data_IF_686763076339
#
_entry.id   IF_686763076339
#
_cell.length_a   1.000
_cell.length_b   1.000
_cell.length_c   1.000
_cell.angle_alpha   90.00
_cell.angle_beta   90.00
_cell.angle_gamma   90.00
#
_symmetry.space_group_name_H-M   'P 1'
#
loop_
_entity.id
_entity.type
_entity.pdbx_description
1 polymer ?
#
# COMPACT_ATOMS: atom_id res chain seq x y z
N UNK A 1 24.77 -4.20 25.35
CA UNK A 1 24.37 -2.51 25.54
C UNK A 1 25.34 -2.05 26.16
N UNK A 2 25.83 -1.94 27.09
CA UNK A 2 26.93 -1.41 28.03
C UNK A 2 28.50 -1.31 27.66
N UNK A 3 28.50 -2.32 26.94
CA UNK A 3 29.90 -2.55 26.44
C UNK A 3 29.77 -2.03 24.79
N UNK A 4 29.25 -1.20 24.25
CA UNK A 4 28.99 -0.59 23.06
C UNK A 4 29.19 0.70 23.53
N UNK A 5 28.12 0.92 24.45
CA UNK A 5 28.43 2.54 25.07
C UNK A 5 29.84 3.30 25.51
N UNK A 6 30.42 2.04 26.62
CA UNK A 6 31.54 1.88 26.32
C UNK A 6 32.65 2.57 25.61
N UNK A 7 32.39 1.42 24.30
CA UNK A 7 33.18 1.48 23.28
C UNK A 7 33.24 3.42 22.45
N UNK A 8 32.28 3.60 22.30
CA UNK A 8 31.44 4.43 22.06
C UNK A 8 31.84 5.92 22.56
N UNK A 9 32.06 6.10 23.92
CA UNK A 9 32.46 6.53 25.07
C UNK A 9 31.06 7.76 25.15
N UNK A 10 30.04 6.92 25.14
CA UNK A 10 28.47 7.36 25.53
C UNK A 10 27.74 6.76 25.32
N UNK A 11 25.94 7.46 26.10
CA UNK A 11 24.81 6.46 26.29
C UNK A 11 24.21 6.27 25.25
N UNK A 12 23.43 5.32 24.28
CA UNK A 12 22.54 5.64 23.40
C UNK A 12 21.54 5.75 23.43
N UNK A 13 20.87 4.94 25.11
CA UNK A 13 19.50 4.98 25.02
C UNK A 13 19.21 5.71 26.66
N UNK A 14 18.17 6.34 26.41
CA UNK A 14 17.60 6.49 28.28
C UNK A 14 16.32 5.68 28.45
N UNK A 15 16.54 5.15 29.79
CA UNK A 15 15.15 4.60 29.95
C UNK A 15 13.70 5.58 30.33
N UNK A 16 12.80 5.41 29.93
CA UNK A 16 11.97 6.45 30.89
C UNK A 16 11.06 5.70 31.73
N UNK A 17 9.93 6.06 31.88
CA UNK A 17 8.86 5.46 32.52
C UNK A 17 7.60 4.77 31.10
N UNK A 18 8.19 5.44 30.22
CA UNK A 18 7.24 4.47 29.02
C UNK A 18 7.65 3.98 28.01
N UNK A 19 9.40 3.54 28.66
CA UNK A 19 9.87 2.53 27.47
C UNK A 19 11.27 2.96 27.68
N UNK A 20 12.07 3.00 26.43
CA UNK A 20 13.26 3.29 25.96
C UNK A 20 13.32 4.29 25.05
N UNK A 21 14.06 4.87 25.11
CA UNK A 21 14.28 6.07 24.03
C UNK A 21 15.59 6.67 23.29
N UNK A 22 16.21 6.29 22.18
CA UNK A 22 17.24 7.04 21.58
C UNK A 22 18.16 7.97 22.08
N UNK A 23 19.13 8.31 22.40
CA UNK A 23 20.11 9.75 22.39
C UNK A 23 20.16 10.72 21.45
N UNK A 24 20.81 11.49 21.58
CA UNK A 24 21.11 11.77 19.99
C UNK A 24 22.25 11.13 19.18
N UNK A 25 23.23 10.46 20.06
CA UNK A 25 24.54 9.82 19.60
C UNK A 25 23.33 8.36 19.38
N UNK A 26 22.56 7.60 20.17
CA UNK A 26 21.47 6.59 19.72
C UNK A 26 21.44 6.98 18.20
N UNK A 27 20.58 7.43 18.00
CA UNK A 27 19.87 7.91 16.74
C UNK A 27 21.17 7.99 15.64
N UNK A 28 21.96 8.21 15.65
CA UNK A 28 23.43 8.56 14.91
C UNK A 28 23.60 7.32 14.66
N UNK A 29 23.89 6.50 15.85
CA UNK A 29 24.56 4.92 15.34
C UNK A 29 23.18 3.83 15.15
N UNK A 30 21.87 4.20 15.38
CA UNK A 30 20.88 3.24 14.82
C UNK A 30 20.70 3.95 12.74
N UNK A 31 21.32 4.84 12.84
CA UNK A 31 20.92 5.65 11.61
C UNK A 31 22.35 4.79 10.92
N UNK A 32 22.98 4.14 10.89
CA UNK A 32 24.26 3.85 10.34
C UNK A 32 24.40 2.02 10.44
N UNK A 33 24.01 1.76 11.96
CA UNK A 33 23.54 0.24 12.03
C UNK A 33 22.79 -0.71 11.23
N UNK A 34 21.34 0.28 11.44
CA UNK A 34 20.49 -0.64 10.56
C UNK A 34 20.69 -1.21 9.27
N UNK A 35 21.45 -0.15 8.06
CA UNK A 35 21.13 -0.87 6.94
C UNK A 35 22.91 -1.86 6.74
N UNK A 36 23.63 -1.76 7.72
CA UNK A 36 24.60 -2.83 8.27
C UNK A 36 24.24 -3.99 8.32
N UNK A 37 23.17 -3.90 9.64
CA UNK A 37 22.54 -5.26 10.10
C UNK A 37 21.67 -5.71 9.12
N UNK A 38 20.78 -5.05 7.98
CA UNK A 38 20.35 -5.35 7.24
C UNK A 38 20.97 -5.72 5.83
N UNK A 39 22.11 -5.16 5.45
CA UNK A 39 22.99 -5.94 4.63
C UNK A 39 23.85 -7.69 4.97
N UNK A 40 24.01 -7.41 6.09
CA UNK A 40 24.41 -9.10 6.64
C UNK A 40 23.19 -9.71 6.92
N UNK A 41 22.03 -9.09 7.05
CA UNK A 41 20.93 -10.30 7.27
C UNK A 41 20.27 -10.66 5.90
N UNK A 42 20.65 -9.73 4.66
CA UNK A 42 20.46 -9.78 2.95
C UNK A 42 22.22 -10.54 2.91
N UNK A 43 22.92 -10.90 2.79
CA UNK A 43 23.73 -11.09 2.32
C UNK A 43 23.75 -13.05 2.98
N UNK A 44 23.23 -13.35 4.36
CA UNK A 44 23.14 -14.40 4.99
C UNK A 44 21.95 -14.97 3.99
N UNK A 45 20.83 -14.79 3.59
CA UNK A 45 19.78 -14.94 2.92
C UNK A 45 20.24 -15.56 2.10
N UNK A 46 20.96 -14.35 0.91
CA UNK A 46 21.79 -14.56 -0.33
C UNK A 46 22.16 -15.95 -0.20
N UNK A 47 23.46 -16.05 0.52
CA UNK A 47 24.03 -17.14 0.86
C UNK A 47 23.48 -18.68 1.08
N UNK A 48 22.37 -18.58 1.71
CA UNK A 48 22.02 -19.73 2.09
C UNK A 48 20.77 -20.17 0.87
N UNK A 49 20.24 -19.24 0.55
CA UNK A 49 19.23 -19.63 -1.19
C UNK A 49 20.15 -19.74 -1.94
N UNK A 50 21.45 -19.44 -2.21
CA UNK A 50 22.59 -19.99 -3.48
C UNK A 50 22.86 -20.82 -2.86
N UNK A 51 23.18 -21.88 -1.70
CA UNK A 51 23.66 -22.93 -1.15
C UNK A 51 22.51 -24.02 -1.25
N UNK A 52 20.92 -24.02 -1.59
CA UNK A 52 19.87 -24.54 -1.60
C UNK A 52 19.26 -24.67 -3.12
N UNK A 53 19.95 -23.63 -4.03
CA UNK A 53 19.65 -23.58 -5.46
C UNK A 53 18.48 -22.69 -5.60
N UNK A 54 18.06 -21.79 -4.99
CA UNK A 54 16.84 -20.54 -5.39
C UNK A 54 17.21 -19.31 -4.72
N UNK A 55 16.82 -18.05 -5.71
CA UNK A 55 16.24 -17.07 -4.79
C UNK A 55 14.82 -16.83 -3.63
N UNK A 56 15.59 -16.21 -2.36
CA UNK A 56 14.44 -16.25 -1.54
C UNK A 56 14.12 -14.63 -1.90
N UNK A 57 12.75 -14.26 -1.94
CA UNK A 57 12.37 -13.10 -2.74
C UNK A 57 11.23 -12.45 -1.47
N UNK A 58 11.47 -11.62 -0.31
CA UNK A 58 10.49 -11.18 0.76
C UNK A 58 9.98 -9.87 0.05
N UNK A 59 8.98 -10.19 0.07
CA UNK A 59 7.55 -8.67 -0.27
C UNK A 59 7.05 -8.50 0.51
N UNK A 60 7.17 -6.67 0.35
CA UNK A 60 6.35 -6.04 1.43
C UNK A 60 4.83 -5.79 0.18
N UNK A 61 3.43 -5.40 0.98
CA UNK A 61 2.82 -4.99 -0.12
C UNK A 61 1.55 -4.21 0.98
N UNK A 62 0.91 -3.40 0.47
CA UNK A 62 -0.50 -2.69 0.87
C UNK A 62 -1.45 -3.24 0.27
N UNK A 63 -2.58 -3.13 0.83
CA UNK A 63 -3.35 -4.46 0.26
C UNK A 63 -4.07 -4.55 -0.91
N UNK A 64 -3.95 -5.18 -1.95
CA UNK A 64 -4.22 -5.39 -3.33
C UNK A 64 -4.57 -6.76 -4.06
N UNK A 65 -5.99 -6.56 -4.87
CA UNK A 65 -6.04 -8.06 -5.14
C UNK A 65 -4.77 -8.86 -6.26
N UNK A 66 -3.76 -7.76 -7.03
CA UNK A 66 -2.76 -8.58 -8.00
C UNK A 66 -2.19 -9.18 -6.88
N UNK A 67 -1.96 -9.62 -5.99
CA UNK A 67 -1.03 -10.19 -5.09
C UNK A 67 -1.27 -11.14 -5.38
N UNK A 68 -2.35 -11.92 -5.53
CA UNK A 68 -2.14 -13.52 -5.79
C UNK A 68 -1.86 -14.11 -6.83
N UNK A 69 -2.45 -13.00 -8.00
CA UNK A 69 -1.46 -13.28 -8.97
C UNK A 69 -0.11 -13.26 -9.31
N UNK A 70 0.14 -12.31 -8.53
CA UNK A 70 1.75 -11.55 -8.65
C UNK A 70 2.57 -12.80 -8.03
N UNK A 71 2.16 -13.43 -6.84
CA UNK A 71 2.78 -14.41 -5.80
C UNK A 71 2.73 -15.81 -6.80
N UNK A 72 1.63 -16.00 -7.07
CA UNK A 72 1.39 -17.23 -8.35
C UNK A 72 2.60 -17.01 -10.17
N UNK A 73 3.02 -16.12 -9.97
CA UNK A 73 3.82 -15.57 -11.20
C UNK A 73 5.19 -15.77 -10.64
N UNK A 74 5.44 -15.29 -9.53
CA UNK A 74 6.93 -15.13 -8.51
C UNK A 74 7.39 -16.48 -8.45
N UNK A 75 6.45 -17.56 -7.89
CA UNK A 75 6.63 -19.20 -8.04
C UNK A 75 7.70 -19.51 -8.89
N UNK A 76 6.80 -18.93 -10.12
CA UNK A 76 7.88 -19.42 -11.31
C UNK A 76 9.55 -19.85 -11.18
N UNK A 77 10.16 -18.61 -10.95
CA UNK A 77 11.00 -18.40 -10.92
C UNK A 77 11.92 -18.28 -9.33
N UNK A 78 10.83 -17.64 -8.71
CA UNK A 78 11.74 -17.70 -6.85
C UNK A 78 11.05 -19.07 -6.38
N UNK A 79 11.97 -19.37 -5.57
CA UNK A 79 11.84 -20.63 -4.90
C UNK A 79 11.21 -19.83 -3.31
N UNK A 80 10.05 -19.84 -3.23
CA UNK A 80 9.13 -19.86 -1.75
C UNK A 80 9.07 -18.07 -1.19
N UNK A 81 8.52 -17.10 -2.52
CA UNK A 81 8.33 -15.23 -2.31
C UNK A 81 7.48 -15.60 -0.62
N UNK A 82 8.22 -14.71 0.41
CA UNK A 82 7.35 -14.36 1.46
C UNK A 82 6.36 -13.17 1.27
N UNK A 83 5.74 -12.99 1.94
CA UNK A 83 4.68 -11.76 2.10
C UNK A 83 4.63 -11.12 3.48
N UNK A 84 4.59 -9.98 3.59
CA UNK A 84 4.81 -9.17 4.53
C UNK A 84 3.49 -7.72 3.96
N UNK A 85 2.35 -7.99 4.87
CA UNK A 85 1.66 -7.02 4.62
C UNK A 85 1.44 -6.00 5.78
N UNK A 86 1.15 -4.84 5.12
CA UNK A 86 1.08 -3.66 6.12
C UNK A 86 0.07 -2.28 5.62
N UNK A 87 -0.36 -1.80 6.35
CA UNK A 87 -1.36 -0.57 6.04
C UNK A 87 -0.74 0.62 5.56
N UNK A 88 0.40 0.59 5.80
CA UNK A 88 1.42 1.60 6.35
C UNK A 88 2.46 1.07 5.03
N UNK A 89 2.30 2.34 3.92
CA UNK A 89 3.38 2.41 2.83
C UNK A 89 4.28 2.67 3.10
N UNK A 90 4.21 3.73 4.00
CA UNK A 90 5.92 4.61 4.69
C UNK A 90 6.54 3.43 5.68
N UNK A 91 5.71 2.35 6.09
CA UNK A 91 6.61 1.17 7.36
C UNK A 91 7.09 0.08 6.29
N UNK A 92 6.25 0.00 5.28
CA UNK A 92 7.02 -0.92 3.74
C UNK A 92 8.04 -0.43 3.31
N UNK A 93 8.14 0.91 3.21
CA UNK A 93 9.51 1.80 1.83
C UNK A 93 10.75 1.47 3.10
N UNK A 94 10.66 2.11 4.62
CA UNK A 94 11.65 1.65 5.54
C UNK A 94 12.00 0.05 5.66
N UNK A 95 11.38 -0.84 5.39
CA UNK A 95 11.48 -1.80 5.40
C UNK A 95 12.47 -2.68 4.72
N UNK A 96 12.05 -2.14 3.41
CA UNK A 96 12.87 -1.92 2.03
C UNK A 96 14.32 -1.71 2.35
N UNK A 97 14.48 -0.15 2.45
CA UNK A 97 15.55 0.31 2.42
C UNK A 97 16.54 -0.21 3.80
N UNK A 98 16.15 -1.10 5.13
CA UNK A 98 16.79 -1.47 6.21
C UNK A 98 16.84 -3.00 5.74
N UNK A 99 16.35 -3.49 4.63
CA UNK A 99 16.68 -4.93 4.28
C UNK A 99 15.97 -5.95 4.45
N UNK A 100 14.75 -5.61 5.16
CA UNK A 100 13.97 -6.73 5.63
C UNK A 100 13.46 -7.24 4.46
N UNK A 101 12.72 -6.28 3.92
CA UNK A 101 12.31 -6.35 2.63
C UNK A 101 13.08 -6.24 1.26
N UNK A 102 12.87 -6.87 -0.13
CA UNK A 102 13.68 -6.62 -0.91
C UNK A 102 12.92 -6.00 -2.05
N UNK A 103 11.65 -6.02 -1.99
CA UNK A 103 10.81 -5.22 -2.63
C UNK A 103 9.28 -4.60 -1.74
N UNK A 104 9.02 -3.71 -2.06
CA UNK A 104 7.37 -3.18 -1.28
C UNK A 104 6.65 -2.73 -2.95
N UNK A 105 5.35 -3.08 -2.73
CA UNK A 105 4.29 -2.61 -3.43
C UNK A 105 3.65 -1.54 -2.72
N UNK A 106 3.33 -0.30 -2.93
CA UNK A 106 3.05 0.38 -1.80
C UNK A 106 1.67 1.61 -2.88
N UNK A 107 0.55 1.97 -2.20
CA UNK A 107 -0.16 3.05 -2.87
C UNK A 107 0.35 4.50 -1.89
N UNK A 108 0.51 5.38 -3.05
CA UNK A 108 0.67 6.57 -2.55
C UNK A 108 -0.86 7.62 -2.76
N UNK A 109 -1.34 7.72 -1.60
CA UNK A 109 -2.49 9.02 -1.85
C UNK A 109 -2.35 10.63 -2.51
N UNK A 110 -3.34 9.98 -3.10
CA UNK A 110 -3.36 11.97 -4.48
C UNK A 110 -3.12 12.88 -2.86
N UNK A 111 -2.11 13.50 -3.61
CA UNK A 111 -1.92 15.01 -2.48
C UNK A 111 -1.24 14.37 -1.13
N UNK A 112 -0.74 13.36 -0.73
CA UNK A 112 0.06 13.03 0.24
C UNK A 112 0.87 11.68 -0.03
N UNK A 113 2.21 12.64 -0.32
CA UNK A 113 3.29 12.43 -0.94
C UNK A 113 3.71 11.20 0.31
N UNK A 114 4.05 9.65 -0.19
CA UNK A 114 5.43 8.96 0.49
C UNK A 114 6.19 9.46 0.83
N UNK A 115 7.32 8.81 2.34
CA UNK A 115 8.27 9.24 2.34
C UNK A 115 9.17 8.86 2.03
N UNK A 116 9.27 8.76 0.53
CA UNK A 116 10.77 7.79 0.05
C UNK A 116 12.10 7.54 0.55
N UNK A 117 12.95 6.50 1.29
CA UNK A 117 14.09 6.69 1.55
C UNK A 117 14.92 7.15 0.11
N UNK A 118 15.78 7.85 0.00
CA UNK A 118 16.69 8.34 -0.72
C UNK A 118 17.51 7.12 -1.50
N UNK A 119 17.80 5.79 -0.47
CA UNK A 119 18.41 4.56 -1.23
C UNK A 119 17.58 3.78 -2.19
N UNK A 120 16.44 4.42 -2.02
CA UNK A 120 15.51 3.16 -2.70
C UNK A 120 14.86 3.64 -4.26
N UNK A 121 14.42 3.41 -5.36
CA UNK A 121 14.11 3.37 -6.45
C UNK A 121 13.30 2.74 -6.54
N UNK A 122 12.68 3.49 -7.64
CA UNK A 122 10.79 2.72 -7.81
C UNK A 122 10.82 3.06 -9.49
N UNK A 123 9.36 2.29 -9.15
CA UNK A 123 8.90 2.59 -10.66
C UNK A 123 7.40 1.94 -10.48
N UNK A 124 6.70 2.84 -11.21
CA UNK A 124 5.34 3.32 -11.38
C UNK A 124 4.79 2.55 -12.05
N UNK A 125 3.63 1.63 -11.35
CA UNK A 125 2.65 1.10 -11.94
C UNK A 125 1.42 1.42 -12.62
N UNK A 126 0.85 2.58 -11.70
CA UNK A 126 -0.17 3.19 -12.79
C UNK A 126 0.19 5.03 -11.42
N UNK A 127 -0.42 5.84 -12.74
CA UNK A 127 0.16 6.79 -11.87
C UNK A 127 -0.91 7.11 -11.26
N UNK A 128 -2.20 6.95 -12.11
CA UNK A 128 -3.19 7.52 -11.22
C UNK A 128 -4.49 6.52 -11.09
N UNK A 129 -5.01 6.52 -10.18
CA UNK A 129 -6.36 4.60 -9.91
C UNK A 129 -6.98 6.05 -9.37
N UNK A 130 -8.41 5.40 -10.09
CA UNK A 130 -9.08 6.16 -9.28
C UNK A 130 -9.47 5.58 -7.96
N UNK A 131 -9.82 6.38 -6.93
CA UNK A 131 -10.75 5.22 -5.73
C UNK A 131 -12.12 5.25 -5.73
N UNK A 132 -12.64 4.39 -5.70
CA UNK A 132 -14.17 4.25 -5.68
C UNK A 132 -14.93 4.52 -4.19
N UNK A 133 -16.06 3.56 -4.09
CA UNK A 133 -16.81 4.04 -2.98
C UNK A 133 -18.00 2.49 -2.99
N UNK A 134 -17.50 1.71 -1.41
CA UNK A 134 -18.15 0.75 -1.53
C UNK A 134 -19.29 0.98 -0.45
N UNK A 135 -20.44 0.39 -1.16
CA UNK A 135 -21.36 1.16 -0.10
C UNK A 135 -22.54 -0.22 -0.42
N UNK A 136 -23.48 -0.45 0.74
CA UNK A 136 -24.73 -0.96 1.04
C UNK A 136 -24.97 -1.16 -0.66
N UNK A 137 -26.12 -2.78 -1.11
CA UNK A 137 -26.43 -3.20 -2.29
C UNK A 137 -27.53 -2.44 -2.02
N UNK A 138 -28.55 -2.30 -1.43
CA UNK A 138 -29.87 -1.59 -1.03
C UNK A 138 -29.89 0.19 -0.71
N UNK A 139 -28.58 0.67 -0.85
CA UNK A 139 -28.41 1.38 -0.83
C UNK A 139 -29.08 2.88 -1.92
N UNK A 140 -29.62 3.29 -1.50
CA UNK A 140 -30.33 4.36 -3.53
C UNK A 140 -29.43 5.04 -4.61
N UNK A 141 -28.11 4.78 -3.97
CA UNK A 141 -27.62 5.12 -5.10
C UNK A 141 -26.88 3.68 -5.79
N UNK A 142 -26.67 2.56 -5.35
CA UNK A 142 -26.36 1.62 -5.20
C UNK A 142 -26.59 0.73 -6.88
N UNK A 143 -27.52 1.38 -7.24
CA UNK A 143 -28.32 1.41 -8.33
C UNK A 143 -27.48 2.00 -10.20
N UNK A 144 -27.12 2.93 -9.81
CA UNK A 144 -26.36 3.85 -10.75
C UNK A 144 -25.03 3.51 -10.90
N UNK A 145 -24.44 4.08 -11.70
CA UNK A 145 -22.66 3.28 -12.09
C UNK A 145 -21.96 4.15 -11.74
N UNK A 146 -22.27 5.35 -11.21
CA UNK A 146 -21.25 6.63 -10.80
C UNK A 146 -22.08 7.31 -10.01
N UNK A 147 -21.81 7.72 -8.88
CA UNK A 147 -22.43 7.89 -7.32
C UNK A 147 -21.52 9.62 -7.28
N UNK A 148 -22.02 10.37 -6.78
CA UNK A 148 -21.84 11.59 -6.20
C UNK A 148 -21.51 12.17 -5.16
N UNK A 149 -20.73 12.45 -4.31
CA UNK A 149 -20.09 12.87 -3.27
C UNK A 149 -21.85 13.03 -2.40
N UNK A 150 -22.43 14.14 -3.01
CA UNK A 150 -23.95 14.57 -2.46
C UNK A 150 -25.22 13.36 -2.17
N UNK A 151 -25.02 12.29 -3.02
CA UNK A 151 -25.52 11.36 -2.80
C UNK A 151 -25.38 10.67 -1.63
N UNK A 152 -24.43 10.65 -0.91
CA UNK A 152 -23.62 10.17 0.25
C UNK A 152 -23.38 11.02 1.30
N UNK A 153 -23.86 12.44 1.51
CA UNK A 153 -23.66 13.56 2.15
C UNK A 153 -24.22 12.86 3.76
N UNK A 154 -25.03 12.18 3.86
CA UNK A 154 -25.76 11.80 5.33
C UNK A 154 -25.57 10.51 5.59
N UNK A 155 -24.56 9.56 4.64
CA UNK A 155 -23.78 8.31 5.13
C UNK A 155 -23.22 8.62 5.91
N UNK A 156 -22.69 7.04 6.94
CA UNK A 156 -21.38 7.60 7.73
C UNK A 156 -20.04 6.65 7.13
N UNK A 157 -19.20 7.60 6.92
CA UNK A 157 -18.13 7.16 6.41
C UNK A 157 -17.07 6.52 7.38
N UNK A 158 -16.35 5.48 7.10
CA UNK A 158 -15.29 4.59 7.29
C UNK A 158 -14.32 5.02 6.98
N UNK A 159 -13.33 5.30 7.82
CA UNK A 159 -12.20 5.46 7.29
C UNK A 159 -10.79 4.36 7.83
N UNK A 160 -9.74 4.25 7.65
CA UNK A 160 -8.83 3.60 8.45
C UNK A 160 -7.73 4.92 8.57
N UNK A 161 -7.24 5.86 9.72
CA UNK A 161 -6.47 6.65 10.01
C UNK A 161 -4.93 6.27 9.84
N UNK A 162 -4.73 4.48 9.76
CA UNK A 162 -3.63 4.20 9.84
C UNK A 162 -2.67 4.13 8.38
N UNK A 163 -3.56 3.63 7.57
CA UNK A 163 -3.15 4.63 5.98
C UNK A 163 -2.72 5.34 5.65
N UNK A 164 -1.71 5.77 5.26
CA UNK A 164 -0.82 6.65 5.05
C UNK A 164 -1.79 7.87 3.94
N UNK A 165 -2.09 8.61 4.56
CA UNK A 165 -2.85 10.12 3.85
C UNK A 165 -4.11 9.88 3.22
N UNK A 166 -4.92 8.84 3.82
CA UNK A 166 -5.94 8.33 3.21
C UNK A 166 -7.42 9.56 4.06
N UNK A 167 -7.23 9.45 5.26
CA UNK A 167 -7.74 10.12 5.80
C UNK A 167 -7.96 12.01 5.56
N UNK A 168 -6.46 12.26 5.47
CA UNK A 168 -6.27 13.98 5.14
C UNK A 168 -7.25 13.93 3.61
N UNK A 169 -7.04 13.26 2.52
CA UNK A 169 -7.53 12.89 1.69
C UNK A 169 -8.61 13.04 1.36
N UNK A 170 -9.56 12.24 2.15
CA UNK A 170 -11.11 11.94 2.28
C UNK A 170 -11.87 13.26 2.82
N UNK A 171 -11.24 13.82 4.18
CA UNK A 171 -11.50 15.19 4.25
C UNK A 171 -11.43 16.23 3.74
N UNK A 172 -10.09 16.35 2.89
CA UNK A 172 -9.95 17.45 2.04
C UNK A 172 -11.43 17.18 0.57
N UNK A 173 -11.31 16.41 0.27
CA UNK A 173 -12.21 16.11 -0.51
C UNK A 173 -14.01 16.34 -0.42
N UNK A 174 -14.55 15.59 0.68
CA UNK A 174 -15.61 16.02 1.34
C UNK A 174 -15.80 17.47 2.10
N UNK A 175 -14.47 18.07 2.52
CA UNK A 175 -14.70 19.75 2.81
C UNK A 175 -14.78 20.31 1.61
N UNK A 176 -14.17 19.81 0.57
CA UNK A 176 -14.17 20.63 -1.14
C UNK A 176 -15.65 20.61 -1.82
N UNK A 177 -16.47 19.61 -1.34
CA UNK A 177 -18.15 19.13 -1.52
C UNK A 177 -18.67 19.92 -0.76
N UNK A 178 -18.58 20.85 0.24
CA UNK A 178 -18.98 20.98 1.31
C UNK A 178 -19.60 20.18 2.24
N UNK A 179 -18.92 19.02 2.13
CA UNK A 179 -19.75 17.90 3.03
C UNK A 179 -18.51 17.41 4.45
N UNK A 180 -19.23 17.40 5.60
CA UNK A 180 -19.42 16.93 6.96
C UNK A 180 -20.04 15.88 7.35
N UNK A 181 -19.80 15.10 6.69
CA UNK A 181 -20.99 13.23 7.58
C UNK A 181 -19.77 12.94 8.88
N UNK A 182 -20.31 12.12 9.22
CA UNK A 182 -20.39 11.62 10.38
C UNK A 182 -18.94 10.45 9.92
N UNK A 183 -17.88 10.29 10.87
CA UNK A 183 -16.58 9.48 10.33
C UNK A 183 -16.73 8.60 11.50
N UNK A 184 -16.67 7.25 11.29
CA UNK A 184 -15.67 5.79 12.29
C UNK A 184 -14.64 5.86 11.54
N UNK A 185 -13.66 5.48 12.33
CA UNK A 185 -12.48 5.28 12.24
C UNK A 185 -12.26 3.47 12.76
N UNK A 186 -11.37 2.90 11.64
CA UNK A 186 -11.30 1.70 12.25
C UNK A 186 -10.65 0.85 10.73
N UNK A 187 -10.13 -0.23 10.92
CA UNK A 187 -9.47 -1.01 9.90
C UNK A 187 -10.23 -1.24 8.04
N UNK A 188 -10.31 -1.66 7.00
CA UNK A 188 -10.78 -2.17 6.51
C UNK A 188 -11.53 -3.77 6.08
N UNK A 189 -11.29 -4.00 6.71
CA UNK A 189 -11.56 -5.84 7.02
C UNK A 189 -13.26 -5.23 8.03
N UNK A 190 -12.52 -4.69 9.22
CA UNK A 190 -14.38 -4.26 9.48
C UNK A 190 -15.07 -3.41 9.12
N UNK A 191 -14.29 -2.28 8.08
CA UNK A 191 -15.33 -1.38 7.05
C UNK A 191 -16.69 -2.54 6.19
N UNK A 192 -15.52 -3.70 5.47
CA UNK A 192 -16.87 -4.55 4.55
C UNK A 192 -17.85 -5.40 5.61
N UNK A 193 -17.65 -5.66 6.63
CA UNK A 193 -18.75 -5.82 7.26
C UNK A 193 -19.52 -4.59 7.51
N UNK A 194 -19.10 -3.72 8.16
CA UNK A 194 -20.28 -2.56 8.21
C UNK A 194 -20.85 -2.22 7.35
N UNK A 195 -20.25 -1.85 5.56
CA UNK A 195 -20.57 -1.93 4.70
C UNK A 195 -22.07 -3.13 4.12
N UNK A 196 -21.91 -4.30 4.34
CA UNK A 196 -22.87 -5.04 4.56
C UNK A 196 -23.81 -4.90 5.21
N UNK A 197 -23.68 -4.42 6.34
CA UNK A 197 -25.01 -4.51 7.28
C UNK A 197 -25.69 -3.03 6.83
N UNK A 198 -25.16 -2.08 5.97
CA UNK A 198 -25.59 -0.95 5.93
C UNK A 198 -25.69 0.43 6.47
N UNK A 199 -24.61 0.13 7.42
CA UNK A 199 -23.71 1.28 8.82
C UNK A 199 -22.61 2.19 8.55
N UNK A 200 -22.13 1.28 7.07
CA UNK A 200 -21.17 2.93 6.60
C UNK A 200 -21.00 2.79 5.08
N UNK A 201 -20.47 3.82 4.52
CA UNK A 201 -19.70 4.15 3.16
C UNK A 201 -18.21 3.87 3.36
N UNK A 202 -17.55 3.34 2.17
CA UNK A 202 -15.64 3.79 2.42
C UNK A 202 -15.63 3.54 1.31
N UNK A 203 -14.31 4.38 0.77
CA UNK A 203 -13.56 4.41 0.16
C UNK A 203 -12.89 2.94 -0.63
N UNK A 204 -12.68 2.54 -1.54
CA UNK A 204 -11.77 1.58 -2.14
C UNK A 204 -11.39 1.43 -3.55
N UNK A 205 -10.46 0.53 -3.32
CA UNK A 205 -9.89 0.37 -5.02
C UNK A 205 -11.00 -0.09 -5.91
N UNK A 206 -11.23 0.35 -7.13
CA UNK A 206 -11.79 -0.11 -8.58
C UNK A 206 -11.64 -1.39 -8.85
N UNK A 207 -10.76 -2.31 -8.11
CA UNK A 207 -10.39 -3.62 -8.15
C UNK A 207 -11.23 -4.64 -7.31
N UNK A 208 -11.83 -3.66 -5.79
CA UNK A 208 -12.50 -4.14 -4.86
C UNK A 208 -13.58 -5.64 -5.37
N UNK A 209 -14.16 -6.38 -5.14
CA UNK A 209 -15.38 -7.43 -5.26
C UNK A 209 -16.55 -6.59 -4.65
N UNK A 210 -17.04 -6.39 -5.67
CA UNK A 210 -18.70 -6.46 -5.00
C UNK A 210 -19.03 -7.80 -4.75
N UNK A 211 -20.21 -7.59 -3.56
CA UNK A 211 -20.43 -8.87 -3.05
C UNK A 211 -21.80 -9.16 -3.37
N UNK A 212 -22.56 -9.77 -2.68
CA UNK A 212 -24.22 -9.66 -2.84
C UNK A 212 -24.64 -8.69 -1.83
N UNK A 213 -23.95 -8.37 -1.00
CA UNK A 213 -24.69 -7.23 0.14
C UNK A 213 -23.60 -6.03 0.12
N UNK A 214 -23.20 -5.56 -1.23
CA UNK A 214 -22.41 -4.52 -1.55
C UNK A 214 -22.29 -4.41 -2.70
N UNK A 215 -22.25 -3.14 -3.35
CA UNK A 215 -22.13 -2.48 -4.27
C UNK A 215 -20.54 -1.58 -4.27
N UNK A 216 -19.69 -1.54 -5.36
CA UNK A 216 -18.87 -0.99 -5.60
C UNK A 216 -19.08 0.21 -6.75
N UNK A 217 -18.65 1.29 -7.00
CA UNK A 217 -19.32 2.38 -7.48
C UNK A 217 -17.96 3.28 -7.47
N UNK A 218 -17.84 4.00 -8.79
CA UNK A 218 -17.23 5.12 -9.02
C UNK A 218 -17.59 6.37 -8.70
N UNK A 219 -16.88 7.37 -8.18
CA UNK A 219 -17.25 8.72 -7.85
C UNK A 219 -17.13 9.59 -9.07
N UNK A 220 -17.92 10.07 -8.87
CA UNK A 220 -18.40 11.27 -9.75
C UNK A 220 -17.44 12.06 -10.20
N UNK A 221 -16.60 12.19 -10.88
CA UNK A 221 -15.16 13.34 -11.17
C UNK A 221 -14.08 12.78 -11.01
N UNK A 222 -13.93 11.59 -10.25
CA UNK A 222 -12.74 10.93 -9.25
C UNK A 222 -11.73 11.66 -8.81
N UNK A 223 -12.79 11.95 -7.63
CA UNK A 223 -11.84 13.43 -6.66
C UNK A 223 -11.10 12.50 -5.57
N UNK A 224 -11.02 11.38 -5.84
CA UNK A 224 -9.67 10.54 -4.44
C UNK A 224 -9.13 10.00 -5.96
N UNK A 225 -7.66 10.04 -5.77
CA UNK A 225 -6.73 9.14 -6.84
C UNK A 225 -5.62 8.58 -5.55
N UNK A 226 -5.07 6.98 -6.30
CA UNK A 226 -3.69 6.76 -5.56
C UNK A 226 -2.66 6.64 -6.66
N UNK A 227 -1.42 6.07 -6.39
CA UNK A 227 -0.52 6.23 -7.03
C UNK A 227 0.01 4.74 -7.50
N UNK A 228 0.13 3.67 -7.57
CA UNK A 228 0.65 2.35 -7.45
C UNK A 228 1.83 2.69 -7.87
N UNK A 229 3.33 2.02 -6.67
CA UNK A 229 4.55 1.88 -7.09
C UNK A 229 4.99 0.67 -6.18
N UNK A 230 6.13 0.41 -6.96
CA UNK A 230 7.23 -0.52 -6.79
C UNK A 230 8.43 0.03 -6.39
N UNK A 231 9.00 -0.59 -5.21
CA UNK A 231 10.12 -0.12 -4.66
C UNK A 231 10.97 -0.94 -4.23
N UNK A 232 12.08 -0.46 -4.52
CA UNK A 232 13.45 -1.66 -4.08
C UNK A 232 14.87 -0.65 -3.65
N UNK A 233 15.81 -1.26 -3.38
CA UNK A 233 17.45 -1.10 -3.40
C UNK A 233 17.84 -0.77 -4.54
N UNK A 234 17.44 -1.34 -5.61
CA UNK A 234 18.30 -1.47 -7.10
C UNK A 234 17.72 -1.47 -7.89
N UNK A 235 17.48 -0.94 -9.18
CA UNK A 235 16.82 -1.36 -11.20
C UNK A 235 16.64 -2.47 -11.30
N UNK A 236 17.79 -3.60 -10.81
CA UNK A 236 17.76 -5.19 -11.21
C UNK A 236 16.44 -5.44 -10.38
N UNK A 237 16.75 -5.36 -9.00
CA UNK A 237 15.09 -5.81 -8.15
C UNK A 237 14.17 -5.40 -8.65
N UNK A 238 13.88 -4.42 -9.35
CA UNK A 238 12.55 -3.80 -9.57
C UNK A 238 12.50 -4.58 -10.86
N UNK A 239 13.42 -4.68 -12.10
CA UNK A 239 13.24 -5.07 -13.36
C UNK A 239 12.85 -6.52 -13.15
N UNK A 240 13.45 -7.81 -12.22
CA UNK A 240 12.96 -8.78 -12.27
C UNK A 240 11.61 -9.08 -11.70
N UNK A 241 10.89 -8.62 -11.02
CA UNK A 241 9.61 -8.43 -10.31
C UNK A 241 8.06 -7.61 -11.09
N UNK A 242 8.80 -6.27 -11.56
CA UNK A 242 7.69 -5.40 -12.19
C UNK A 242 7.06 -6.32 -13.35
N UNK A 243 7.33 -6.78 -14.30
CA UNK A 243 6.42 -7.36 -15.15
C UNK A 243 5.46 -8.23 -14.72
N UNK A 244 5.68 -9.06 -13.95
CA UNK A 244 4.83 -10.39 -13.51
C UNK A 244 3.70 -9.43 -12.14
N UNK A 245 3.85 -8.21 -11.84
CA UNK A 245 3.19 -6.95 -11.15
C UNK A 245 2.33 -6.71 -11.49
N UNK A 246 3.02 -5.83 -13.35
CA UNK A 246 2.21 -5.32 -14.19
C UNK A 246 1.04 -6.43 -14.81
N UNK A 247 1.55 -7.53 -15.12
CA UNK A 247 0.38 -8.79 -15.56
C UNK A 247 -0.57 -8.80 -14.81
N UNK A 248 -0.12 -9.61 -13.34
CA UNK A 248 -1.10 -9.96 -12.36
C UNK A 248 -2.07 -8.78 -11.98
N UNK A 249 -1.64 -7.01 -12.43
CA UNK A 249 -2.36 -6.27 -11.87
C UNK A 249 -3.72 -5.82 -13.64
N UNK A 250 -2.95 -5.94 -14.29
CA UNK A 250 -3.76 -6.67 -16.06
C UNK A 250 -4.85 -7.16 -15.29
N UNK A 251 -4.84 -8.45 -15.45
CA UNK A 251 -5.66 -8.95 -15.31
C UNK A 251 -7.29 -9.14 -13.92
N UNK A 252 -6.38 -8.56 -12.93
CA UNK A 252 -7.50 -8.03 -11.73
C UNK A 252 -8.09 -6.64 -12.55
N UNK A 253 -7.66 -5.98 -13.20
CA UNK A 253 -8.42 -4.64 -13.94
C UNK A 253 -9.13 -4.91 -14.86
N UNK A 254 -8.99 -6.40 -15.34
CA UNK A 254 -9.82 -6.83 -16.85
C UNK A 254 -11.07 -7.67 -16.04
N UNK A 255 -11.04 -8.05 -14.91
CA UNK A 255 -11.79 -8.78 -14.29
C UNK A 255 -12.66 -7.55 -13.25
N UNK A 256 -12.53 -6.61 -13.09
CA UNK A 256 -13.47 -5.59 -12.47
C UNK A 256 -13.88 -4.76 -13.80
N UNK A 257 -16.00 -5.03 -13.56
CA UNK A 257 -16.44 -4.25 -14.97
C UNK A 257 -16.69 -2.71 -14.34
N UNK A 258 -16.66 -2.44 -13.42
CA UNK A 258 -17.02 -0.93 -13.67
C UNK A 258 -15.26 -0.23 -13.71
N UNK A 259 -13.91 -0.61 -13.45
CA UNK A 259 -12.78 -0.20 -13.50
C UNK A 259 -12.46 -0.48 -14.71
N UNK A 260 -12.83 -1.50 -15.70
CA UNK A 260 -12.64 -1.53 -17.26
C UNK A 260 -13.38 -0.74 -17.77
N UNK A 261 -14.89 -0.57 -17.38
CA UNK A 261 -15.55 0.46 -18.39
C UNK A 261 -14.76 1.93 -18.10
N UNK A 262 -14.00 2.14 -16.79
CA UNK A 262 -13.51 3.54 -16.78
C UNK A 262 -11.93 3.19 -17.83
N UNK A 263 -11.03 2.35 -17.56
CA UNK A 263 -9.98 2.01 -18.64
C UNK A 263 -10.71 2.65 -20.29
N UNK A 264 -12.02 1.75 -20.41
CA UNK A 264 -12.24 2.00 -22.17
C UNK A 264 -12.71 3.39 -22.29
N UNK A 265 -13.16 3.86 -21.42
CA UNK A 265 -13.33 6.04 -21.78
C UNK A 265 -12.18 6.70 -21.68
N UNK A 266 -11.09 6.15 -21.86
CA UNK A 266 -9.89 7.09 -21.61
C UNK A 266 -9.36 7.17 -20.29
N UNK A 267 -9.66 6.21 -18.95
CA UNK A 267 -8.96 6.52 -18.31
C UNK A 267 -7.59 6.36 -17.96
N UNK A 268 -6.37 6.65 -17.22
CA UNK A 268 -5.22 7.05 -17.35
C UNK A 268 -4.75 5.96 -16.38
N UNK A 269 -5.29 4.81 -16.04
CA UNK A 269 -4.63 3.72 -14.87
C UNK A 269 -4.02 2.93 -15.76
N UNK A 270 -3.92 2.67 -16.41
CA UNK A 270 -3.29 1.09 -17.19
C UNK A 270 -2.09 1.37 -16.62
N UNK A 271 -1.22 -0.22 -16.40
CA UNK A 271 0.14 0.14 -16.33
C UNK A 271 0.41 0.42 -17.17
N UNK A 272 1.63 1.06 -17.24
CA UNK A 272 2.83 1.75 -18.35
C UNK A 272 3.06 0.09 -19.13
N UNK A 273 3.55 0.33 -20.24
CA UNK A 273 3.50 -1.29 -21.16
C UNK A 273 5.23 -1.19 -20.81
N UNK A 274 5.78 -2.57 -20.29
CA UNK A 274 6.69 -2.69 -20.00
C UNK A 274 7.83 -2.68 -20.94
N UNK A 275 8.76 -1.60 -20.85
CA UNK A 275 9.64 -1.64 -21.70
C UNK A 275 10.51 -2.35 -22.37
N UNK A 276 10.83 -3.00 -23.39
CA UNK A 276 11.50 -4.05 -24.18
C UNK A 276 12.78 -4.29 -23.68
#
# INVERSE_FOLDING_TARGET
>A
MRRIEQELGGTLFVRTHTGCRPTPLGRLVLSRARPLVAELNSLVTEARAAAVGGRHLRIGSTASRALAGWLRRLRRHCREPTLHMDVSANALLRMVADGQLDVAFVHEVEGCPLRIPPTLRTRVLVEREPQFVSLPADHPAAGRPVVRLSDLARDRWMIDPTVDGEWDAVRRVLRAAGLDPPVLHGDYHTAASLVATGEVVTVCQPTSPSRPETAVRRLHGDPLGVRLLLAARTDTELADVYPDLAEAYREVAQQAPAYREWLERGGSGAPAPALP
#
